data_IF_240779692261
#
_entry.id   IF_240779692261
#
_cell.length_a   1.000
_cell.length_b   1.000
_cell.length_c   1.000
_cell.angle_alpha   90.00
_cell.angle_beta   90.00
_cell.angle_gamma   90.00
#
_symmetry.space_group_name_H-M   'P 1'
#
loop_
_entity.id
_entity.type
_entity.pdbx_description
1 polymer ?
#
# COMPACT_ATOMS: atom_id res chain seq x y z
N UNK A 1 15.02 10.76 -10.09
CA UNK A 1 13.80 10.59 -8.62
C UNK A 1 14.61 9.10 -8.07
N UNK A 2 14.47 9.48 -6.97
CA UNK A 2 14.57 7.98 -5.75
C UNK A 2 13.21 8.47 -5.06
N UNK A 3 13.34 7.16 -4.93
CA UNK A 3 12.20 6.73 -4.08
C UNK A 3 12.23 6.00 -2.76
N UNK A 4 11.93 6.52 -1.44
CA UNK A 4 12.12 5.76 -0.22
C UNK A 4 10.12 4.84 -0.01
N UNK A 5 10.18 3.44 0.44
CA UNK A 5 8.98 3.39 0.07
C UNK A 5 8.78 2.40 1.31
N UNK A 6 7.33 2.37 2.20
CA UNK A 6 7.07 2.32 3.17
C UNK A 6 5.93 1.17 3.22
N UNK A 7 5.47 -0.08 4.39
CA UNK A 7 4.01 -0.18 3.96
C UNK A 7 4.18 -1.29 5.36
N UNK A 8 2.85 -1.37 5.69
CA UNK A 8 2.45 -2.49 6.45
C UNK A 8 3.27 -1.80 7.97
N UNK A 9 3.18 -0.47 8.50
CA UNK A 9 3.65 -0.31 9.60
C UNK A 9 3.54 -0.58 10.78
N UNK A 10 1.52 -0.24 11.11
CA UNK A 10 0.96 -1.39 11.68
C UNK A 10 1.75 -0.96 13.04
N UNK A 11 1.45 0.61 13.22
CA UNK A 11 1.50 0.75 14.36
C UNK A 11 0.83 1.26 15.97
N UNK A 12 -0.21 0.75 15.24
CA UNK A 12 -1.17 0.01 16.36
C UNK A 12 -1.27 -0.99 17.32
N UNK A 13 -0.38 -1.81 16.61
CA UNK A 13 0.01 -3.25 17.31
C UNK A 13 1.19 -2.78 18.29
N UNK A 14 2.29 -2.54 17.19
CA UNK A 14 3.56 -2.19 17.68
C UNK A 14 4.34 -0.98 17.38
N UNK A 15 5.15 -0.30 18.25
CA UNK A 15 5.58 0.72 18.08
C UNK A 15 6.63 0.55 17.09
N UNK A 16 6.82 1.58 16.07
CA UNK A 16 7.73 1.62 15.07
C UNK A 16 9.11 2.69 15.33
N UNK A 17 9.95 1.97 14.96
CA UNK A 17 10.95 2.73 15.05
C UNK A 17 11.67 3.25 13.47
N UNK A 18 11.56 4.28 13.21
CA UNK A 18 11.73 4.47 11.87
C UNK A 18 13.55 4.36 11.39
N UNK A 19 13.73 4.18 10.41
CA UNK A 19 15.25 3.56 9.84
C UNK A 19 15.88 5.43 9.65
N UNK A 20 17.37 5.35 9.46
CA UNK A 20 17.71 6.36 9.07
C UNK A 20 17.52 6.51 7.62
N UNK A 21 16.98 7.62 7.36
CA UNK A 21 15.73 8.01 6.00
C UNK A 21 17.60 8.14 4.76
N UNK A 22 17.51 7.20 4.01
CA UNK A 22 18.00 7.10 2.61
C UNK A 22 18.01 8.62 2.10
N UNK A 23 18.88 8.72 1.15
CA UNK A 23 19.09 9.84 0.26
C UNK A 23 18.22 10.06 -0.68
N UNK A 24 16.47 10.86 -0.75
CA UNK A 24 15.79 10.17 -1.55
C UNK A 24 15.21 11.48 -1.94
N UNK A 25 14.08 11.87 -2.54
CA UNK A 25 13.13 12.97 -3.10
C UNK A 25 11.60 13.01 -2.88
N UNK A 26 11.05 11.28 -2.68
CA UNK A 26 9.72 11.36 -2.27
C UNK A 26 9.84 9.95 -0.99
N UNK A 27 8.90 10.30 0.13
CA UNK A 27 8.45 9.31 0.37
C UNK A 27 7.38 8.71 0.24
N UNK A 28 6.97 7.24 -0.30
CA UNK A 28 5.95 6.51 -0.83
C UNK A 28 5.83 5.57 0.47
N UNK A 29 4.85 6.02 0.98
CA UNK A 29 3.77 5.07 1.58
C UNK A 29 2.68 4.05 1.58
N UNK A 30 2.52 2.88 1.56
CA UNK A 30 1.68 1.82 0.43
C UNK A 30 0.88 1.33 1.66
N UNK A 31 0.83 2.26 2.59
CA UNK A 31 -1.12 1.49 3.71
C UNK A 31 -0.77 0.68 4.57
N UNK A 32 -1.55 0.83 5.34
CA UNK A 32 -1.21 -0.37 6.51
C UNK A 32 -0.65 0.89 7.53
N UNK A 33 -0.22 1.64 7.75
CA UNK A 33 0.16 2.30 8.96
C UNK A 33 -0.32 2.01 10.04
N UNK A 34 -1.79 2.34 10.57
CA UNK A 34 -2.58 2.13 11.52
C UNK A 34 -4.02 2.16 11.28
N UNK A 35 -4.94 1.89 12.29
CA UNK A 35 -6.43 2.00 12.08
C UNK A 35 -6.76 3.39 12.03
N UNK A 36 -7.79 3.43 10.88
CA UNK A 36 -8.31 5.01 10.59
C UNK A 36 -7.42 5.96 9.56
N UNK A 37 -7.25 6.15 8.53
CA UNK A 37 -6.77 6.83 7.72
C UNK A 37 -6.29 8.59 8.15
N UNK A 38 -7.06 9.14 9.30
CA UNK A 38 -6.99 10.11 9.74
C UNK A 38 -5.68 9.99 10.17
N UNK A 39 -5.81 9.02 11.14
CA UNK A 39 -4.55 8.80 11.99
C UNK A 39 -3.18 8.73 11.51
N UNK A 40 -3.43 8.01 10.78
CA UNK A 40 -2.08 7.14 10.08
C UNK A 40 -1.45 8.51 9.31
N UNK A 41 -2.33 9.21 8.39
CA UNK A 41 -1.44 10.82 7.95
C UNK A 41 -0.93 11.55 9.15
N UNK A 42 -1.92 12.09 10.39
CA UNK A 42 -1.19 12.53 11.10
C UNK A 42 0.14 12.00 11.78
N UNK A 43 -0.19 10.71 12.13
CA UNK A 43 1.30 10.00 12.53
C UNK A 43 2.31 10.20 11.42
N UNK A 44 2.38 9.95 10.78
CA UNK A 44 3.47 10.14 9.01
C UNK A 44 3.84 11.49 9.15
N UNK A 45 3.07 12.75 9.27
CA UNK A 45 3.41 13.69 9.65
C UNK A 45 4.07 14.13 10.79
N UNK A 46 4.09 13.64 11.75
CA UNK A 46 3.99 13.88 13.14
C UNK A 46 5.77 13.13 13.27
N UNK A 47 5.71 12.06 12.70
CA UNK A 47 6.69 11.08 13.19
C UNK A 47 7.77 11.09 11.59
N UNK A 48 7.51 10.77 10.55
CA UNK A 48 8.65 10.55 9.71
C UNK A 48 9.82 11.74 9.24
N UNK A 49 10.73 10.91 9.79
CA UNK A 49 11.88 11.25 9.51
C UNK A 49 12.60 12.07 7.90
N UNK A 50 11.70 12.63 7.75
CA UNK A 50 11.81 13.57 6.27
C UNK A 50 10.97 14.94 6.02
N UNK A 51 11.87 15.92 5.42
CA UNK A 51 10.96 17.19 4.99
C UNK A 51 10.70 16.48 3.59
N UNK A 52 10.68 15.52 2.82
CA UNK A 52 10.52 15.67 1.25
C UNK A 52 8.97 15.15 1.85
N UNK A 53 8.41 15.24 0.43
CA UNK A 53 7.14 14.98 0.04
C UNK A 53 6.29 13.52 0.48
N UNK A 54 5.52 13.42 0.89
CA UNK A 54 4.62 12.17 1.10
C UNK A 54 3.78 11.49 -0.04
N UNK A 55 3.96 10.72 -0.39
CA UNK A 55 2.60 9.99 -1.35
C UNK A 55 2.18 8.87 -0.17
N UNK A 56 0.83 9.08 -0.01
CA UNK A 56 -0.08 7.77 0.97
C UNK A 56 -0.92 7.16 -0.19
N UNK A 57 -0.35 5.73 -0.05
CA UNK A 57 -1.99 4.71 -0.52
C UNK A 57 -2.49 4.29 0.38
N UNK A 58 -3.40 4.21 1.12
CA UNK A 58 -4.71 3.45 2.38
C UNK A 58 -4.47 2.19 2.05
N UNK A 59 -4.38 1.19 2.75
CA UNK A 59 -4.38 -0.18 2.95
C UNK A 59 -5.99 -0.43 3.40
N UNK A 60 -6.34 -1.44 3.31
CA UNK A 60 -7.70 -1.57 4.26
C UNK A 60 -7.50 -1.48 5.58
N UNK A 61 -6.58 -2.06 6.87
CA UNK A 61 -6.18 -1.51 7.99
C UNK A 61 -6.30 0.05 8.07
N UNK A 62 -6.10 0.64 7.17
CA UNK A 62 -6.47 2.37 7.28
C UNK A 62 -7.99 2.90 7.40
N UNK A 63 -8.22 1.73 6.86
CA UNK A 63 -9.94 1.96 6.20
C UNK A 63 -10.89 0.99 7.68
N UNK A 64 -10.21 0.76 8.18
CA UNK A 64 -10.81 0.26 10.02
C UNK A 64 -11.10 1.79 10.56
N UNK A 65 -12.79 1.51 11.11
CA UNK A 65 -13.58 2.09 12.47
C UNK A 65 -13.83 3.22 10.97
N UNK A 66 -13.47 3.14 9.55
CA UNK A 66 -14.15 4.57 8.84
C UNK A 66 -15.48 3.90 8.23
N UNK A 67 -16.40 5.10 7.27
CA UNK A 67 -17.05 4.35 6.53
C UNK A 67 -16.65 5.05 5.07
N UNK A 68 -16.91 4.22 4.98
CA UNK A 68 -15.97 3.59 3.06
C UNK A 68 -16.96 3.70 2.12
N UNK A 69 -16.59 4.17 1.22
CA UNK A 69 -16.22 5.60 1.05
C UNK A 69 -16.21 7.37 1.51
N UNK A 70 -17.56 7.10 2.24
CA UNK A 70 -18.32 8.55 2.61
C UNK A 70 -17.03 9.14 3.04
N UNK A 71 -15.89 8.57 4.08
CA UNK A 71 -15.07 9.09 5.10
C UNK A 71 -13.98 9.73 3.99
N UNK A 72 -13.58 9.44 2.86
CA UNK A 72 -12.58 9.87 2.24
C UNK A 72 -12.17 11.63 2.32
N UNK A 73 -13.10 11.83 1.78
CA UNK A 73 -13.64 13.43 1.21
C UNK A 73 -12.50 14.09 2.30
N UNK A 74 -12.88 13.94 3.55
CA UNK A 74 -12.37 14.43 5.32
C UNK A 74 -11.56 13.73 4.91
N UNK A 75 -10.73 12.82 4.86
CA UNK A 75 -9.49 12.21 4.74
C UNK A 75 -8.61 12.90 3.60
N UNK A 76 -9.11 13.36 2.49
CA UNK A 76 -8.50 13.79 1.47
C UNK A 76 -8.35 15.61 2.04
N UNK A 77 -8.80 16.02 2.43
CA UNK A 77 -9.10 17.69 3.11
C UNK A 77 -7.70 17.84 4.44
N UNK A 78 -7.87 16.33 5.11
CA UNK A 78 -7.08 16.39 6.20
C UNK A 78 -5.25 16.20 5.40
N UNK A 79 -5.48 15.56 4.82
CA UNK A 79 -4.41 15.20 4.01
C UNK A 79 -3.43 16.13 3.77
N UNK A 80 -4.36 17.05 2.52
CA UNK A 80 -4.14 18.50 2.06
C UNK A 80 -3.52 19.37 3.04
N UNK A 81 -4.28 19.70 4.40
CA UNK A 81 -3.24 20.21 5.43
C UNK A 81 -2.28 19.74 5.66
N UNK A 82 -2.04 18.78 5.65
CA UNK A 82 -0.98 17.92 6.12
C UNK A 82 -0.37 18.16 5.14
N UNK A 83 0.16 18.09 4.08
CA UNK A 83 0.52 18.30 2.84
C UNK A 83 1.35 17.36 2.31
N UNK A 84 0.55 16.07 2.36
CA UNK A 84 0.54 14.55 1.78
C UNK A 84 -0.50 14.52 0.77
N UNK A 85 0.26 13.38 -0.47
CA UNK A 85 -0.41 13.41 -1.50
C UNK A 85 -1.53 12.02 -1.08
N UNK A 86 -2.56 11.70 -0.89
CA UNK A 86 -3.14 11.19 -0.99
C UNK A 86 -3.89 10.73 -2.06
N UNK A 87 -3.60 9.15 -2.29
CA UNK A 87 -3.93 8.02 -3.53
C UNK A 87 -4.98 6.84 -2.93
N UNK A 88 -6.23 7.30 -2.65
CA UNK A 88 -6.82 6.19 -2.38
C UNK A 88 -7.75 5.00 -3.20
N UNK A 89 -8.01 6.16 -4.14
CA UNK A 89 -9.22 4.99 -5.33
C UNK A 89 -8.95 5.47 -6.99
N UNK A 90 -7.61 5.81 -7.24
CA UNK A 90 -7.16 5.77 -8.46
C UNK A 90 -6.94 7.26 -8.97
N UNK A 91 -6.67 7.86 -7.72
CA UNK A 91 -6.80 9.77 -8.15
C UNK A 91 -4.74 9.08 -8.69
N UNK A 92 -4.50 10.58 -9.57
CA UNK A 92 -3.03 10.63 -9.86
C UNK A 92 -2.32 11.98 -9.11
N UNK A 93 -0.90 12.09 -9.17
CA UNK A 93 -0.49 13.20 -8.84
C UNK A 93 0.88 13.67 -9.65
N UNK A 94 1.35 15.08 -9.20
CA UNK A 94 2.61 15.30 -10.18
C UNK A 94 3.44 15.46 -9.11
N UNK A 95 4.85 14.60 -8.92
CA UNK A 95 5.77 14.83 -7.75
C UNK A 95 7.06 14.84 -7.92
N UNK A 96 8.30 15.74 -7.91
CA UNK A 96 9.40 15.55 -8.16
C UNK A 96 9.77 14.63 -9.52
N UNK A 97 9.28 15.12 -10.47
CA UNK A 97 9.33 14.79 -12.20
C UNK A 97 8.68 13.54 -12.29
N UNK A 98 7.98 13.03 -11.31
CA UNK A 98 6.71 11.84 -11.88
C UNK A 98 5.55 11.87 -11.44
N UNK A 99 5.05 10.85 -12.46
CA UNK A 99 3.35 10.88 -12.09
C UNK A 99 3.53 9.75 -11.39
N UNK A 100 2.29 10.10 -10.00
CA UNK A 100 1.99 8.51 -9.22
C UNK A 100 0.72 8.59 -9.31
N UNK A 101 0.52 7.37 -9.36
CA UNK A 101 -0.96 7.06 -9.37
C UNK A 101 -1.18 5.73 -8.14
N UNK A 102 -2.36 6.04 -7.36
CA UNK A 102 -2.48 5.26 -6.40
C UNK A 102 -4.05 5.01 -5.91
N UNK A 103 -3.93 3.60 -5.64
CA UNK A 103 -5.36 3.16 -4.96
C UNK A 103 -4.87 2.14 -3.83
N UNK A 104 -5.97 1.80 -3.44
CA UNK A 104 -5.96 0.92 -2.13
C UNK A 104 -6.15 -0.67 -2.84
N UNK A 105 -6.48 -0.56 -4.25
CA UNK A 105 -6.85 -1.45 -5.20
C UNK A 105 -7.92 -2.21 -4.63
N UNK A 106 -7.56 -2.74 -3.32
CA UNK A 106 -8.74 -3.64 -2.68
C UNK A 106 -8.17 -5.55 -3.59
N UNK A 107 -8.81 -6.12 -2.63
CA UNK A 107 -8.90 -7.94 -3.25
C UNK A 107 -10.14 -8.20 -3.64
N UNK A 108 -9.79 -9.00 -5.03
CA UNK A 108 -11.04 -9.52 -5.88
C UNK A 108 -11.31 -10.97 -5.27
N UNK A 109 -10.32 -11.56 -4.04
CA UNK A 109 -10.45 -12.54 -4.31
C UNK A 109 -10.69 -13.77 -4.84
N UNK A 110 -9.78 -13.69 -5.41
CA UNK A 110 -9.80 -14.56 -6.67
C UNK A 110 -8.54 -15.28 -6.56
N UNK A 111 -7.95 -15.29 -5.72
CA UNK A 111 -6.71 -15.54 -5.31
C UNK A 111 -6.90 -17.38 -4.39
N UNK A 112 -7.59 -17.59 -4.53
CA UNK A 112 -7.75 -19.03 -3.59
C UNK A 112 -7.86 -20.01 -4.53
N UNK A 113 -7.26 -21.39 -4.39
CA UNK A 113 -7.29 -22.38 -5.61
C UNK A 113 -8.54 -23.32 -5.21
N UNK A 114 -8.94 -23.25 -6.06
CA UNK A 114 -9.76 -23.76 -6.52
C UNK A 114 -10.64 -25.14 -5.59
N UNK A 115 -9.89 -26.11 -4.92
CA UNK A 115 -10.32 -26.55 -3.94
C UNK A 115 -10.34 -26.19 -2.23
N UNK A 116 -10.72 -25.05 -2.06
CA UNK A 116 -10.96 -24.64 -0.57
C UNK A 116 -12.30 -23.63 -1.27
N UNK A 117 -13.58 -24.87 -1.17
CA UNK A 117 -14.72 -23.48 -1.17
C UNK A 117 -15.23 -23.08 0.25
N UNK A 118 -15.02 -23.71 1.41
CA UNK A 118 -15.39 -23.77 2.76
C UNK A 118 -14.44 -22.34 3.18
N UNK A 119 -12.84 -22.39 3.30
CA UNK A 119 -12.41 -21.40 3.28
C UNK A 119 -12.83 -20.11 2.53
N UNK A 120 -13.50 -19.85 1.04
CA UNK A 120 -13.68 -18.87 0.87
C UNK A 120 -15.20 -18.67 1.16
N UNK A 121 -16.02 -19.51 1.43
CA UNK A 121 -17.23 -19.16 1.99
C UNK A 121 -16.99 -18.61 3.78
N UNK A 122 -15.63 -19.16 4.25
CA UNK A 122 -15.77 -18.67 5.74
C UNK A 122 -15.18 -17.26 5.68
N UNK A 123 -14.18 -16.91 4.46
CA UNK A 123 -14.01 -15.51 3.69
C UNK A 123 -14.68 -14.76 3.63
N UNK A 124 -15.79 -15.04 2.72
CA UNK A 124 -16.90 -14.73 2.78
C UNK A 124 -17.98 -14.13 3.62
N UNK A 125 -18.07 -15.24 4.62
CA UNK A 125 -19.02 -14.90 5.64
C UNK A 125 -18.99 -13.89 6.74
N UNK A 126 -17.50 -13.75 7.43
CA UNK A 126 -17.28 -13.05 8.82
C UNK A 126 -16.55 -13.29 9.22
N UNK A 127 -15.03 -13.79 8.42
CA UNK A 127 -13.14 -14.04 8.80
C UNK A 127 -12.74 -12.74 8.84
N UNK A 128 -13.21 -12.19 8.14
CA UNK A 128 -11.72 -10.88 7.82
C UNK A 128 -12.30 -9.90 8.65
N UNK A 129 -10.88 -9.59 9.09
CA UNK A 129 -11.34 -8.31 10.52
C UNK A 129 -11.93 -6.67 9.62
N UNK A 130 -11.86 -6.49 8.63
CA UNK A 130 -12.27 -5.60 7.56
C UNK A 130 -13.72 -5.62 7.44
N UNK A 131 -14.84 -7.16 7.75
CA UNK A 131 -15.92 -7.00 6.90
C UNK A 131 -16.70 -6.65 8.86
N UNK A 132 -15.91 -6.40 9.65
CA UNK A 132 -16.44 -6.45 11.09
C UNK A 132 -15.82 -4.94 11.59
N UNK A 133 -14.85 -4.39 11.30
CA UNK A 133 -14.33 -3.13 11.43
C UNK A 133 -14.46 -1.99 10.51
N UNK A 134 -14.72 -2.10 8.58
CA UNK A 134 -15.39 -1.32 7.64
C UNK A 134 -16.59 -1.02 7.57
N UNK A 135 -17.09 0.18 7.82
CA UNK A 135 -18.94 0.78 7.52
C UNK A 135 -18.81 0.79 6.09
N UNK A 136 -19.38 -0.06 4.92
CA UNK A 136 -19.55 0.11 3.72
C UNK A 136 -20.77 1.55 3.56
N UNK A 137 -20.62 2.31 2.83
CA UNK A 137 -21.62 3.03 1.95
C UNK A 137 -21.74 3.30 0.68
N UNK A 138 -20.95 2.27 0.25
CA UNK A 138 -21.22 1.98 -1.75
C UNK A 138 -23.02 1.90 -1.93
N UNK A 139 -23.55 1.54 -1.28
CA UNK A 139 -24.87 0.89 -1.36
C UNK A 139 -25.78 2.17 -1.06
N UNK A 140 -25.23 3.81 -1.15
CA UNK A 140 -25.99 4.72 -0.21
C UNK A 140 -26.25 5.02 1.13
N UNK A 141 -26.38 3.76 1.67
CA UNK A 141 -26.47 3.70 3.29
C UNK A 141 -25.30 3.25 4.04
N UNK A 142 -25.54 3.44 5.49
CA UNK A 142 -24.64 2.38 6.35
C UNK A 142 -24.87 0.98 6.43
N UNK A 143 -23.73 0.18 6.01
CA UNK A 143 -24.10 -1.41 6.18
C UNK A 143 -22.70 -1.99 6.87
N UNK A 144 -23.03 -3.44 6.76
CA UNK A 144 -21.29 -3.72 7.54
C UNK A 144 -20.83 -4.22 5.73
N UNK A 145 -19.00 -3.81 5.89
CA UNK A 145 -18.36 -4.01 4.64
C UNK A 145 -18.65 -5.60 3.97
N UNK A 146 -18.85 -5.93 3.14
CA UNK A 146 -19.09 -7.55 2.25
C UNK A 146 -17.54 -7.44 1.19
N UNK A 147 -17.97 -8.48 1.26
CA UNK A 147 -16.96 -9.19 0.45
C UNK A 147 -16.53 -8.76 -1.49
N UNK A 148 -18.21 -8.66 -1.50
CA UNK A 148 -18.14 -7.84 -2.85
C UNK A 148 -17.75 -6.70 -3.13
N UNK A 149 -17.92 -5.44 -1.75
CA UNK A 149 -17.72 -4.10 -1.97
C UNK A 149 -15.97 -4.00 -2.21
N UNK A 150 -15.17 -4.69 -1.58
CA UNK A 150 -13.34 -4.62 -2.06
C UNK A 150 -13.58 -4.91 -3.77
N UNK A 151 -14.41 -6.35 -3.89
CA UNK A 151 -14.26 -6.99 -5.22
C UNK A 151 -14.87 -5.71 -6.60
N UNK A 152 -15.87 -5.17 -6.16
CA UNK A 152 -16.40 -4.30 -6.74
C UNK A 152 -15.65 -2.43 -7.20
N UNK A 153 -14.67 -2.47 -5.62
CA UNK A 153 -14.08 -1.53 -5.77
C UNK A 153 -12.81 -1.74 -6.51
N UNK A 154 -12.32 -2.88 -6.45
CA UNK A 154 -11.07 -3.43 -7.38
C UNK A 154 -11.23 -3.30 -9.20
N UNK A 155 -12.50 -3.32 -9.18
CA UNK A 155 -12.71 -3.53 -10.90
C UNK A 155 -12.37 -1.63 -11.31
N UNK A 156 -13.01 -0.92 -9.59
CA UNK A 156 -13.28 0.14 -10.26
C UNK A 156 -12.16 0.96 -10.13
N UNK A 157 -10.93 0.56 -9.15
CA UNK A 157 -9.92 1.05 -8.87
C UNK A 157 -9.06 0.35 -10.11
N UNK A 158 -8.87 -0.24 -10.91
CA UNK A 158 -8.19 -0.77 -11.62
C UNK A 158 -8.62 -0.71 -12.86
N UNK A 159 -9.60 -0.58 -12.95
CA UNK A 159 -10.20 0.49 -14.25
C UNK A 159 -9.95 2.20 -14.64
N UNK A 160 -9.69 2.53 -13.11
CA UNK A 160 -8.82 4.37 -12.76
C UNK A 160 -7.74 3.88 -13.24
N UNK A 161 -6.55 3.32 -12.82
CA UNK A 161 -5.30 3.10 -13.30
C UNK A 161 -4.97 2.48 -14.50
N UNK A 162 -5.82 1.63 -15.11
CA UNK A 162 -5.32 1.41 -16.64
C UNK A 162 -6.04 2.68 -17.83
N UNK A 163 -6.69 3.58 -17.00
CA UNK A 163 -6.89 4.71 -17.76
C UNK A 163 -5.60 5.50 -18.12
N UNK A 164 -5.66 6.03 -16.57
CA UNK A 164 -4.68 6.69 -16.06
C UNK A 164 -2.63 6.71 -17.09
N UNK A 165 -2.83 4.88 -17.03
CA UNK A 165 -1.56 4.48 -17.69
C UNK A 165 -1.54 4.13 -19.44
N UNK A 166 -3.27 4.66 -19.94
CA UNK A 166 -3.15 4.83 -21.09
C UNK A 166 -3.25 6.22 -21.70
N UNK A 167 -3.09 6.89 -21.03
CA UNK A 167 -2.58 8.58 -21.22
C UNK A 167 -1.27 8.11 -21.42
N UNK A 168 -0.57 8.80 -22.45
CA UNK A 168 0.90 9.19 -22.47
C UNK A 168 1.32 10.37 -22.10
N UNK A 169 1.77 9.98 -20.90
CA UNK A 169 2.81 10.84 -20.04
C UNK A 169 4.17 10.52 -20.41
N UNK A 170 4.78 11.92 -20.76
CA UNK A 170 6.31 11.92 -21.38
C UNK A 170 7.12 12.79 -20.79
N UNK A 171 6.46 13.49 -19.68
CA UNK A 171 7.33 14.52 -18.59
C UNK A 171 8.24 13.47 -17.38
N UNK A 172 8.07 12.15 -17.79
CA UNK A 172 9.04 11.29 -16.54
C UNK A 172 8.42 9.87 -16.15
N UNK A 173 9.06 9.71 -15.40
CA UNK A 173 8.61 8.03 -15.13
C UNK A 173 7.02 7.98 -14.33
N UNK A 174 6.53 6.97 -14.70
CA UNK A 174 5.14 6.46 -13.55
C UNK A 174 5.27 5.86 -12.89
N UNK A 175 4.97 6.08 -11.53
CA UNK A 175 4.72 4.65 -10.55
C UNK A 175 3.37 4.81 -10.04
N UNK A 176 3.18 3.38 -9.94
CA UNK A 176 2.08 3.00 -9.42
C UNK A 176 2.11 2.43 -8.14
N UNK A 177 1.06 2.89 -7.66
CA UNK A 177 1.13 2.82 -5.68
C UNK A 177 -0.14 2.09 -5.54
N UNK A 178 0.02 0.47 -5.16
CA UNK A 178 -1.19 -0.35 -4.42
C UNK A 178 -0.82 -0.80 -3.29
N UNK A 179 -1.62 -0.85 -2.34
CA UNK A 179 -1.69 -1.61 -1.11
C UNK A 179 -1.64 -3.07 -1.33
N UNK A 180 -3.09 -3.88 -1.75
CA UNK A 180 -3.37 -4.73 -2.63
C UNK A 180 -2.47 -4.93 -4.00
N UNK A 181 -1.67 -6.17 -3.93
CA UNK A 181 -1.17 -6.33 -5.29
C UNK A 181 -1.93 -6.47 -6.73
N UNK A 182 -1.91 -6.29 -7.86
CA UNK A 182 -2.71 -6.23 -9.01
C UNK A 182 -2.48 -7.56 -9.44
N UNK A 183 -1.52 -8.47 -9.15
CA UNK A 183 -2.12 -10.07 -9.45
C UNK A 183 -1.24 -10.52 -8.51
N UNK A 184 -1.71 -12.44 -8.67
CA UNK A 184 -1.03 -13.30 -7.38
C UNK A 184 0.46 -13.24 -8.19
N UNK A 185 1.64 -12.10 -7.01
CA UNK A 185 2.65 -12.34 -7.27
C UNK A 185 3.73 -12.22 -5.96
N UNK A 186 3.44 -13.72 -5.46
CA UNK A 186 4.31 -14.34 -5.02
C UNK A 186 5.18 -15.54 -5.34
N UNK A 187 6.37 -15.73 -5.68
CA UNK A 187 6.77 -16.72 -5.83
C UNK A 187 6.65 -17.78 -4.19
N UNK A 188 6.53 -18.82 -4.31
CA UNK A 188 6.44 -19.42 -2.56
C UNK A 188 7.71 -19.87 -2.20
N UNK A 189 8.93 -18.98 -2.23
CA UNK A 189 9.91 -18.59 -1.42
C UNK A 189 10.74 -17.09 -2.43
N UNK A 190 11.24 -17.19 -1.52
CA UNK A 190 12.53 -15.87 -2.21
C UNK A 190 13.48 -16.78 -2.75
N UNK A 191 14.66 -16.84 -3.52
CA UNK A 191 15.33 -17.08 -4.41
C UNK A 191 16.39 -17.99 -3.77
N UNK A 192 16.40 -17.99 -2.13
CA UNK A 192 17.30 -18.50 -1.58
C UNK A 192 16.67 -19.57 -0.31
N UNK A 193 15.38 -19.83 -0.54
CA UNK A 193 14.46 -20.65 0.18
C UNK A 193 13.49 -20.37 1.08
N UNK A 194 13.77 -18.90 1.55
CA UNK A 194 12.83 -18.36 2.66
C UNK A 194 11.49 -18.24 2.50
N UNK A 195 10.75 -18.51 3.71
CA UNK A 195 8.67 -18.73 2.96
C UNK A 195 8.63 -17.34 3.51
N UNK A 196 7.73 -16.36 2.89
CA UNK A 196 7.53 -15.22 2.82
C UNK A 196 6.75 -15.34 4.01
N UNK A 197 7.14 -14.58 5.10
CA UNK A 197 6.16 -13.67 6.36
C UNK A 197 6.06 -12.36 6.05
N UNK A 198 4.74 -12.03 6.25
CA UNK A 198 4.69 -10.43 5.85
C UNK A 198 5.04 -9.87 6.82
N UNK A 199 6.36 -9.29 6.05
CA UNK A 199 7.34 -7.85 7.09
C UNK A 199 7.91 -7.59 5.80
N UNK A 200 7.53 -6.04 5.65
CA UNK A 200 8.21 -4.74 5.21
C UNK A 200 8.84 -5.00 3.74
N UNK A 201 8.33 -4.50 3.18
CA UNK A 201 8.86 -4.95 1.71
C UNK A 201 9.44 -3.65 1.24
N UNK A 202 11.04 -3.23 1.42
CA UNK A 202 11.86 -2.44 0.97
C UNK A 202 12.82 -3.36 -0.18
N UNK A 203 12.40 -2.15 -1.20
CA UNK A 203 13.13 -2.43 -2.77
C UNK A 203 12.08 -2.56 -3.93
N UNK A 204 12.47 -2.37 -4.71
CA UNK A 204 12.06 -2.82 -6.20
C UNK A 204 10.86 -3.95 -6.31
N UNK A 205 10.88 -5.03 -5.51
CA UNK A 205 9.81 -6.79 -5.60
C UNK A 205 9.18 -6.35 -4.26
N UNK A 206 9.04 -5.20 -4.20
CA UNK A 206 7.54 -5.17 -3.14
C UNK A 206 6.74 -5.39 -3.99
N UNK A 207 5.68 -6.39 -3.55
CA UNK A 207 4.60 -6.98 -4.26
C UNK A 207 3.41 -6.43 -4.79
N UNK A 208 3.31 -4.91 -3.86
CA UNK A 208 2.35 -4.09 -3.80
C UNK A 208 2.91 -2.78 -3.98
N UNK A 209 4.16 -2.24 -4.63
CA UNK A 209 4.08 -1.20 -5.27
C UNK A 209 5.31 -1.31 -6.84
N UNK A 210 4.82 -0.94 -7.51
CA UNK A 210 5.20 -1.43 -8.92
C UNK A 210 5.88 -0.20 -9.34
N UNK A 211 7.06 0.29 -9.72
CA UNK A 211 8.02 1.40 -10.14
C UNK A 211 8.37 1.13 -11.64
N UNK A 212 7.53 1.92 -12.39
CA UNK A 212 8.27 1.36 -13.95
C UNK A 212 9.35 3.13 -14.59
N UNK A 213 10.67 3.03 -14.40
CA UNK A 213 11.67 4.23 -14.81
C UNK A 213 12.24 4.83 -13.80
N UNK A 214 12.11 4.40 -12.35
CA UNK A 214 13.04 4.91 -11.26
C UNK A 214 13.84 4.06 -10.71
N UNK A 215 14.84 4.85 -10.42
CA UNK A 215 16.23 3.95 -9.18
C UNK A 215 15.34 3.98 -7.42
N UNK A 216 14.84 2.46 -7.24
CA UNK A 216 14.31 1.88 -6.26
C UNK A 216 15.34 1.82 -5.39
N UNK A 217 16.04 2.44 -4.29
CA UNK A 217 16.68 2.27 -3.35
C UNK A 217 16.15 0.92 -2.44
N UNK A 218 16.69 -0.12 -2.44
CA UNK A 218 17.37 -0.93 -1.48
C UNK A 218 18.16 -0.48 -0.40
N UNK A 219 17.96 -0.39 0.75
CA UNK A 219 18.52 -0.26 2.14
C UNK A 219 19.82 -0.66 2.38
N UNK A 220 19.89 -2.01 1.53
CA UNK A 220 20.90 -2.58 1.92
C UNK A 220 22.14 -1.72 1.41
N UNK A 221 23.01 -0.65 1.60
CA UNK A 221 24.61 -0.22 1.37
C UNK A 221 24.63 -0.04 2.90
N UNK A 222 25.72 -1.00 3.23
CA UNK A 222 27.00 -1.26 3.96
C UNK A 222 27.69 -2.50 3.73
N UNK A 223 29.00 -1.99 3.14
CA UNK A 223 29.70 -2.99 2.72
C UNK A 223 30.38 -4.28 3.21
N UNK A 224 30.27 -5.37 2.71
CA UNK A 224 31.92 -5.96 2.72
C UNK A 224 32.66 -5.86 3.96
N UNK A 225 33.15 -7.46 4.36
CA UNK A 225 33.98 -8.57 3.35
C UNK A 225 33.97 -9.81 4.01
N UNK A 226 34.88 -10.62 3.48
CA UNK A 226 34.38 -12.46 3.81
C UNK A 226 35.63 -12.79 4.57
N UNK A 227 34.98 -13.94 5.39
CA UNK A 227 36.06 -14.94 5.41
C UNK A 227 35.83 -15.78 6.56
N UNK A 228 34.98 -16.94 5.78
CA UNK A 228 35.45 -18.46 6.77
C UNK A 228 36.85 -19.08 6.62
N UNK A 229 36.86 -20.37 7.52
CA UNK A 229 36.47 -21.35 7.69
C UNK A 229 36.34 -21.74 9.30
N UNK A 230 35.93 -22.88 9.22
CA UNK A 230 35.62 -23.62 10.71
C UNK A 230 36.35 -24.54 10.91
N UNK A 231 36.79 -25.03 12.23
CA UNK A 231 37.00 -26.18 13.14
C UNK A 231 37.47 -25.51 14.04
N UNK A 232 37.20 -26.04 15.61
CA UNK A 232 36.98 -27.29 15.67
C UNK A 232 36.03 -26.96 17.40
#
# INVERSE_FOLDING_TARGET
MRVWILSDLHTDFEAFAWPAPPEHDVLVVAGDVCERLPRALRWLRETAPTDRPIVYTPGNHDAWRMRWPRDLAAAHEEARMLGIELLASGEETMLAGARFIGATLWTDFRIAPASEGAARAEYNHGGLRDHQRITSTLAGHCRRWLARDAADLHVQHRARIERALSDRYRGGPTVVVTHHAPRAAEPASWPDGRPVRRRLCLGPDAPDARVRGARTLDPRAHAFEPGLPARH
#
